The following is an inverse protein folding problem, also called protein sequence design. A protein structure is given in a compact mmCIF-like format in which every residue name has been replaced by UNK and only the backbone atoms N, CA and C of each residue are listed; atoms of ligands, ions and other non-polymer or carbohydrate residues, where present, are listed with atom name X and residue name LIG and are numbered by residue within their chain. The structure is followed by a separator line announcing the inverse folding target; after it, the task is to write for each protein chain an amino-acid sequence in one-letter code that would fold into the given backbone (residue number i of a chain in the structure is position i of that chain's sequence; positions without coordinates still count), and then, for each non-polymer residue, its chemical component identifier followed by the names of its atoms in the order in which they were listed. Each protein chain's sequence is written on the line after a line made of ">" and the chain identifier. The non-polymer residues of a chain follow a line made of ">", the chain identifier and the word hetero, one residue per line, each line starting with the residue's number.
data_IF_362016930638
#
_entry.id   IF_362016930638
#
_cell.length_a   1.000
_cell.length_b   1.000
_cell.length_c   1.000
_cell.angle_alpha   90.00
_cell.angle_beta   90.00
_cell.angle_gamma   90.00
#
_symmetry.space_group_name_H-M   'P 1'
#
loop_
_entity.id
_entity.type
_entity.pdbx_description
1 polymer ?
#
# COMPACT_ATOMS: atom_id res chain seq x y z
N UNK A 1 6.75 -19.18 -3.78
CA UNK A 1 5.64 -17.96 -3.66
C UNK A 1 5.97 -17.47 -2.66
N UNK A 2 6.10 -16.36 -2.17
CA UNK A 2 6.30 -15.61 -0.69
C UNK A 2 4.74 -15.76 0.02
N UNK A 3 4.45 -16.99 0.06
CA UNK A 3 3.26 -17.07 1.32
C UNK A 3 3.04 -15.76 2.40
N UNK A 4 4.31 -15.15 2.69
CA UNK A 4 4.22 -14.20 3.94
C UNK A 4 3.57 -12.92 3.39
N UNK A 5 4.26 -12.52 2.05
CA UNK A 5 3.99 -11.24 1.51
C UNK A 5 2.18 -11.44 0.91
N UNK A 6 1.71 -12.37 0.92
CA UNK A 6 0.35 -12.10 0.51
C UNK A 6 -0.53 -12.13 2.06
N UNK A 7 0.07 -13.10 2.58
CA UNK A 7 -0.94 -12.50 4.21
C UNK A 7 -0.59 -11.78 5.12
N UNK A 8 0.77 -10.71 4.66
CA UNK A 8 0.95 -9.83 5.42
C UNK A 8 -0.32 -8.42 4.31
N UNK A 9 0.16 -8.90 3.23
CA UNK A 9 -1.29 -7.44 2.55
C UNK A 9 -2.47 -7.56 2.52
N UNK A 10 -2.94 -8.94 2.71
CA UNK A 10 -4.29 -9.46 3.39
C UNK A 10 -4.24 -8.37 5.04
N UNK A 11 -3.51 -8.85 5.79
CA UNK A 11 -3.32 -8.32 6.95
C UNK A 11 -3.23 -6.84 7.33
N UNK A 12 -2.79 -6.31 6.14
CA UNK A 12 -2.71 -5.07 5.77
C UNK A 12 -4.06 -4.22 5.44
N UNK A 13 -5.12 -5.10 4.70
CA UNK A 13 -6.40 -4.44 4.26
C UNK A 13 -7.27 -4.74 5.14
N UNK A 14 -7.11 -6.01 6.25
CA UNK A 14 -7.84 -6.02 7.27
C UNK A 14 -7.38 -4.82 7.88
N UNK A 15 -6.67 -4.08 8.20
CA UNK A 15 -6.32 -2.98 9.38
C UNK A 15 -6.68 -1.56 8.63
N UNK A 16 -6.62 -1.28 6.94
CA UNK A 16 -7.39 -0.43 6.70
C UNK A 16 -8.96 -0.60 6.85
N UNK A 17 -9.12 -1.60 6.44
CA UNK A 17 -10.78 -1.12 6.84
C UNK A 17 -11.16 -1.22 8.02
N UNK A 18 -10.46 -1.42 8.78
CA UNK A 18 -10.56 -1.19 10.66
C UNK A 18 -10.32 0.30 10.91
N UNK A 19 -9.45 0.79 10.62
CA UNK A 19 -8.97 2.33 10.14
C UNK A 19 -10.45 3.00 9.52
N UNK A 20 -10.78 2.41 8.86
CA UNK A 20 -11.82 3.41 7.98
C UNK A 20 -13.17 3.67 8.52
N UNK A 21 -13.38 2.60 9.11
CA UNK A 21 -14.41 1.97 10.34
C UNK A 21 -14.54 3.10 11.49
N UNK A 22 -13.24 3.39 11.96
CA UNK A 22 -13.13 3.91 12.92
C UNK A 22 -13.16 5.36 12.66
N UNK A 23 -13.17 6.03 11.53
CA UNK A 23 -12.98 7.45 11.17
C UNK A 23 -14.68 7.35 10.40
N UNK A 24 -15.17 6.68 9.54
CA UNK A 24 -16.16 6.38 9.23
C UNK A 24 -17.97 6.60 9.49
N UNK A 25 -18.19 6.71 10.86
CA UNK A 25 -18.76 6.29 11.30
C UNK A 25 -20.38 5.17 10.57
N UNK A 26 -19.15 3.96 10.58
CA UNK A 26 -19.63 3.26 10.19
C UNK A 26 -20.24 3.37 8.50
N UNK A 27 -19.52 4.35 7.79
CA UNK A 27 -20.37 4.16 6.16
C UNK A 27 -19.70 3.00 5.43
N UNK A 28 -20.37 2.81 4.51
CA UNK A 28 -19.19 1.74 3.17
C UNK A 28 -18.50 1.47 3.08
N UNK A 29 -17.60 0.77 3.20
CA UNK A 29 -15.96 0.74 3.06
C UNK A 29 -15.69 0.74 1.80
N UNK A 30 -15.14 2.20 1.06
CA UNK A 30 -15.17 2.33 -0.13
C UNK A 30 -13.17 1.81 -0.62
N UNK A 31 -12.52 0.96 0.24
CA UNK A 31 -11.59 0.59 0.03
C UNK A 31 -11.01 -0.22 -1.35
N UNK A 32 -11.18 0.65 -2.42
CA UNK A 32 -10.93 -0.23 -3.66
C UNK A 32 -9.80 -0.97 -3.88
N UNK A 33 -9.71 -1.68 -5.11
CA UNK A 33 -7.98 -1.83 -5.63
C UNK A 33 -7.06 -0.88 -5.62
N UNK A 34 -7.28 0.18 -6.19
CA UNK A 34 -6.59 1.29 -6.94
C UNK A 34 -6.52 1.91 -5.22
N UNK A 35 -7.52 2.17 -3.91
CA UNK A 35 -6.94 2.86 -2.50
C UNK A 35 -6.22 1.74 -2.07
N UNK A 36 -6.09 0.49 -2.00
CA UNK A 36 -5.76 -0.09 -1.50
C UNK A 36 -3.58 -0.60 -1.95
N UNK A 37 -3.90 -0.02 -3.26
CA UNK A 37 -2.38 0.11 -3.58
C UNK A 37 -1.66 1.34 -3.04
N UNK A 38 -2.61 2.18 -3.16
CA UNK A 38 -2.13 3.45 -2.73
C UNK A 38 -1.77 3.54 -1.35
N UNK A 39 -2.57 3.10 -0.36
CA UNK A 39 -2.48 3.19 0.95
C UNK A 39 -1.60 1.89 1.10
N UNK A 40 -1.02 0.80 0.48
CA UNK A 40 0.02 0.36 0.60
C UNK A 40 1.02 0.68 0.54
N UNK A 41 1.53 1.32 -1.05
CA UNK A 41 2.77 2.22 -0.85
C UNK A 41 3.02 3.19 0.40
N UNK A 42 1.95 3.76 0.72
CA UNK A 42 2.16 4.97 1.90
C UNK A 42 2.25 4.53 3.21
N UNK A 43 1.71 2.89 3.65
CA UNK A 43 2.33 2.13 4.35
C UNK A 43 3.35 1.68 4.95
N UNK A 44 4.28 1.05 3.49
CA UNK A 44 5.11 0.33 3.48
C UNK A 44 6.37 1.61 3.57
N UNK A 45 6.08 2.97 2.98
CA UNK A 45 7.21 3.90 3.04
C UNK A 45 7.30 4.69 4.56
N UNK A 46 6.24 4.68 5.04
CA UNK A 46 5.60 5.52 6.44
C UNK A 46 7.34 5.31 7.92
N UNK A 47 7.48 6.53 7.96
CA UNK A 47 8.79 6.48 8.63
C UNK A 47 10.16 5.79 8.61
N UNK A 48 11.03 5.51 6.45
CA UNK A 48 11.49 4.71 6.40
C UNK A 48 12.21 5.86 6.23
N UNK A 49 13.93 5.53 6.55
CA UNK A 49 15.31 6.73 5.92
C UNK A 49 15.75 5.83 5.13
N UNK A 50 16.85 6.62 4.34
CA UNK A 50 17.55 5.97 3.71
C UNK A 50 18.86 4.73 4.27
N UNK A 51 19.00 4.84 6.19
CA UNK A 51 19.63 3.93 6.65
C UNK A 51 18.68 3.56 7.42
N UNK A 52 17.34 3.40 7.16
CA UNK A 52 16.41 2.12 7.63
C UNK A 52 16.57 1.16 7.06
N UNK A 53 16.90 -0.41 8.01
CA UNK A 53 17.03 -1.26 7.84
C UNK A 53 15.82 -2.44 8.02
N UNK A 54 15.57 -3.32 7.69
CA UNK A 54 14.50 -4.32 7.78
C UNK A 54 13.08 -3.53 7.63
N UNK A 55 13.04 -2.51 7.04
CA UNK A 55 11.23 -1.70 6.66
C UNK A 55 10.19 -2.15 6.13
N UNK A 56 9.22 -2.08 6.01
CA UNK A 56 8.41 -3.38 5.23
C UNK A 56 8.74 -2.76 3.66
N UNK A 57 9.75 -1.45 3.41
CA UNK A 57 10.22 -1.53 1.91
C UNK A 57 10.86 -2.45 1.24
N UNK A 58 11.48 -3.09 2.69
CA UNK A 58 12.70 -4.15 2.74
C UNK A 58 12.84 -5.28 2.11
N UNK A 59 11.76 -5.68 2.98
CA UNK A 59 11.36 -7.29 3.22
C UNK A 59 10.14 -8.07 2.89
N UNK A 60 9.11 -7.02 2.72
CA UNK A 60 7.71 -7.69 2.38
C UNK A 60 7.11 -6.82 1.02
N UNK A 61 7.47 -5.58 0.55
CA UNK A 61 6.81 -4.99 -0.14
C UNK A 61 7.62 -3.89 -1.18
N UNK A 62 8.61 -4.76 -1.57
CA UNK A 62 10.26 -4.47 -1.98
C UNK A 62 9.50 -3.83 -3.47
N UNK A 63 8.77 -4.53 -4.34
CA UNK A 63 8.99 -4.47 -6.22
C UNK A 63 7.59 -3.66 -6.52
N UNK A 64 8.05 -2.10 -5.98
CA UNK A 64 7.08 -0.98 -6.89
C UNK A 64 7.32 -0.59 -7.57
N UNK A 65 6.24 -0.01 -8.45
CA UNK A 65 7.01 0.10 -9.79
C UNK A 65 6.35 1.13 -9.99
N UNK A 66 6.44 2.62 -11.24
CA UNK A 66 5.52 3.87 -11.04
C UNK A 66 4.74 3.22 -12.78
N UNK A 67 3.46 3.90 -12.75
CA UNK A 67 2.24 3.22 -13.15
C UNK A 67 1.64 5.02 -13.49
N UNK A 68 0.66 4.50 -14.70
CA UNK A 68 0.21 5.80 -14.73
C UNK A 68 -1.12 6.23 -13.33
N UNK A 69 -1.39 5.44 -12.95
CA UNK A 69 -2.07 5.78 -11.86
C UNK A 69 -1.06 5.81 -10.23
N UNK A 70 -0.15 5.80 -10.40
CA UNK A 70 0.96 6.28 -9.18
C UNK A 70 1.64 5.13 -9.12
N UNK A 71 2.25 4.85 -7.55
CA UNK A 71 3.56 3.31 -7.23
C UNK A 71 2.52 2.32 -6.90
N UNK A 72 2.75 1.33 -7.94
CA UNK A 72 2.26 -0.17 -7.80
C UNK A 72 2.87 -1.01 -7.25
N UNK A 73 2.98 -2.03 -5.92
CA UNK A 73 3.69 -2.97 -5.80
C UNK A 73 3.27 -4.09 -6.89
N UNK A 74 4.17 -4.31 -7.97
CA UNK A 74 3.89 -5.23 -9.02
C UNK A 74 3.30 -6.83 -8.22
N UNK A 75 3.69 -7.62 -7.55
CA UNK A 75 3.61 -9.31 -7.43
C UNK A 75 2.13 -8.61 -6.62
N UNK A 76 1.92 -8.03 -5.80
CA UNK A 76 0.52 -7.36 -4.78
C UNK A 76 -0.76 -7.22 -6.16
N UNK A 77 0.26 -6.39 -7.04
CA UNK A 77 -0.99 -6.44 -7.93
C UNK A 77 -1.61 -7.58 -8.95
N UNK A 78 -0.46 -8.09 -9.16
CA UNK A 78 -1.31 -9.45 -9.68
C UNK A 78 -1.66 -10.54 -9.04
N UNK A 79 -1.39 -10.74 -8.07
CA UNK A 79 -2.11 -11.42 -7.19
C UNK A 79 -3.49 -11.29 -6.72
N UNK A 80 -3.99 -10.01 -7.32
CA UNK A 80 -5.12 -9.33 -6.98
C UNK A 80 -5.71 -9.85 -8.46
N UNK A 81 -5.41 -9.65 -9.11
CA UNK A 81 -5.98 -10.02 -10.71
C UNK A 81 -5.91 -11.42 -10.93
N UNK A 82 -5.38 -12.41 -10.22
CA UNK A 82 -5.68 -13.81 -10.18
C UNK A 82 -6.53 -14.24 -9.14
N UNK A 83 -7.11 -13.23 -8.32
CA UNK A 83 -8.12 -13.80 -7.56
C UNK A 83 -7.21 -14.27 -6.76
N UNK A 84 -6.39 -14.22 -6.16
CA UNK A 84 -5.24 -15.12 -5.05
C UNK A 84 -5.43 -14.91 -3.81
N UNK A 85 -6.24 -14.32 -3.46
CA UNK A 85 -6.35 -13.01 -1.98
C UNK A 85 -7.39 -14.78 -1.20
N UNK A 86 -6.56 -15.33 0.06
CA UNK A 86 -7.48 -16.87 0.29
C UNK A 86 -8.39 -15.57 1.68
N UNK A 87 -8.11 -15.04 2.14
CA UNK A 87 -9.33 -14.82 2.59
C UNK A 87 -9.99 -13.23 2.87
N UNK A 88 -9.27 -12.53 1.91
CA UNK A 88 -9.93 -11.49 1.64
C UNK A 88 -10.84 -11.39 0.00
N UNK A 89 -11.63 -10.11 -0.17
CA UNK A 89 -12.50 -10.36 -1.65
C UNK A 89 -12.38 -8.70 -1.79
N UNK A 90 -11.76 -8.27 -2.75
CA UNK A 90 -11.51 -6.88 -3.52
C UNK A 90 -11.90 -6.53 -4.59
N UNK A 91 -12.55 -5.59 -5.07
CA UNK A 91 -12.64 -4.75 -5.96
C UNK A 91 -12.63 -3.66 -6.42
N UNK A 92 -12.95 -2.96 -7.73
CA UNK A 92 -13.11 -1.56 -7.63
C UNK A 92 -13.62 -0.94 -6.95
N UNK A 93 -14.29 -1.10 -5.77
CA UNK A 93 -15.08 -0.01 -5.13
C UNK A 93 -15.28 -0.09 -3.40
N UNK A 94 -14.81 -1.73 -3.70
CA UNK A 94 -14.77 -2.14 -2.19
C UNK A 94 -13.56 -3.29 -1.34
N UNK A 95 -13.75 -3.63 -0.45
CA UNK A 95 -12.79 -4.96 0.35
C UNK A 95 -13.64 -5.24 1.31
N UNK A 96 -13.95 -7.00 1.42
CA UNK A 96 -14.48 -7.40 2.31
C UNK A 96 -13.47 -8.49 2.88
N UNK A 97 -13.42 -8.03 4.22
CA UNK A 97 -12.96 -9.29 4.82
C UNK A 97 -13.90 -10.47 4.95
N UNK A 98 -13.33 -11.68 4.74
CA UNK A 98 -14.17 -12.93 5.44
C UNK A 98 -13.86 -13.12 6.72
N UNK A 99 -15.18 -14.06 7.02
CA UNK A 99 -15.58 -14.52 8.51
C UNK A 99 -14.65 -14.85 8.95
N UNK A 100 -13.64 -15.99 7.86
CA UNK A 100 -12.94 -17.52 8.09
C UNK A 100 -11.06 -16.78 8.34
N UNK A 101 -11.34 -15.44 8.07
CA UNK A 101 -10.06 -14.68 8.11
C UNK A 101 -9.29 -14.70 9.94
N UNK A 102 -8.60 -15.87 9.48
CA UNK A 102 -7.79 -15.67 11.74
C UNK A 102 -6.42 -15.09 11.10
N UNK A 103 -6.51 -13.63 11.29
CA UNK A 103 -5.00 -12.71 11.87
C UNK A 103 -4.57 -13.74 13.04
N UNK A 104 -4.45 -15.10 13.43
CA UNK A 104 -3.27 -15.17 14.33
C UNK A 104 -2.42 -16.71 13.59
N UNK A 105 -3.13 -16.53 12.67
CA UNK A 105 -1.89 -17.79 11.30
C UNK A 105 -1.03 -16.30 10.92
N UNK A 106 -0.90 -15.38 10.44
CA UNK A 106 0.64 -14.46 10.20
C UNK A 106 1.26 -14.39 11.88
N UNK A 107 2.28 -14.50 10.88
CA UNK A 107 3.45 -14.16 11.66
C UNK A 107 3.37 -12.82 12.38
N UNK A 108 3.51 -12.88 14.19
CA UNK A 108 3.49 -12.19 14.93
C UNK A 108 4.11 -10.85 15.02
N UNK A 109 5.57 -10.98 14.39
CA UNK A 109 6.60 -9.79 13.94
C UNK A 109 5.77 -9.23 12.34
N UNK A 110 5.62 -9.80 11.96
CA UNK A 110 4.90 -9.41 10.33
C UNK A 110 3.30 -8.25 10.93
N UNK A 111 2.43 -8.86 11.78
CA UNK A 111 1.56 -8.64 12.07
C UNK A 111 2.22 -6.78 12.83
N UNK A 112 3.07 -7.38 14.02
CA UNK A 112 3.61 -5.63 14.81
C UNK A 112 4.09 -4.68 13.93
N UNK A 113 5.11 -5.10 12.20
CA UNK A 113 5.11 -4.07 11.74
C UNK A 113 4.07 -3.52 10.72
N UNK A 114 3.21 -4.10 10.86
CA UNK A 114 2.14 -3.53 10.10
C UNK A 114 1.10 -2.49 10.70
N UNK A 115 0.86 -2.95 12.24
CA UNK A 115 0.63 -2.23 13.03
C UNK A 115 1.04 -1.01 13.51
N UNK A 116 2.32 -1.15 13.45
CA UNK A 116 3.13 0.21 13.65
C UNK A 116 3.33 1.07 12.43
N UNK A 117 3.35 0.50 11.69
CA UNK A 117 3.41 1.44 10.23
C UNK A 117 1.74 2.17 9.76
N UNK A 118 1.52 1.65 9.94
CA UNK A 118 -0.66 2.58 9.99
C UNK A 118 -0.61 2.94 11.25
N UNK A 119 -0.30 2.30 12.33
CA UNK A 119 -0.43 3.91 13.27
C UNK A 119 0.45 5.10 13.67
N UNK A 120 1.63 4.99 12.88
CA UNK A 120 2.20 5.78 12.47
C UNK A 120 1.86 6.49 11.23
N UNK A 121 1.05 5.92 10.20
CA UNK A 121 0.74 6.59 9.45
C UNK A 121 -0.73 7.60 10.14
N UNK A 122 -1.56 6.73 10.54
CA UNK A 122 -2.38 7.42 10.98
C UNK A 122 -1.88 8.58 12.82
N UNK A 123 -0.79 8.99 13.21
CA UNK A 123 -0.52 9.86 13.54
C UNK A 123 -0.18 11.27 13.23
N UNK A 124 0.45 11.18 11.66
CA UNK A 124 0.58 11.80 10.43
C UNK A 124 -0.60 12.28 10.01
N UNK A 125 -1.69 11.73 9.40
CA UNK A 125 -2.35 11.92 8.84
C UNK A 125 -3.59 11.12 9.06
N UNK A 126 -4.19 11.49 10.02
CA UNK A 126 -5.90 10.56 10.33
C UNK A 126 -6.71 10.62 9.18
N UNK A 127 -6.93 11.46 8.51
CA UNK A 127 -8.20 11.87 7.32
C UNK A 127 -7.19 11.03 6.10
N UNK A 128 -6.18 10.90 6.00
CA UNK A 128 -5.72 10.04 4.54
C UNK A 128 -6.44 8.71 4.30
N UNK A 129 -7.45 8.20 5.45
CA UNK A 129 -8.08 6.84 4.70
C UNK A 129 -9.06 7.63 4.00
N UNK A 130 -9.59 8.84 4.13
CA UNK A 130 -10.98 9.13 3.82
C UNK A 130 -10.64 10.05 2.52
N UNK A 131 -9.84 10.22 2.31
CA UNK A 131 -9.42 10.53 0.94
C UNK A 131 -9.93 9.47 -0.10
N UNK A 132 -10.50 10.17 -1.10
CA UNK A 132 -10.68 9.11 -2.28
C UNK A 132 -9.84 8.40 -3.08
N UNK A 133 -9.70 7.83 -3.73
CA UNK A 133 -8.64 6.85 -5.36
C UNK A 133 -7.86 8.26 -5.75
N UNK A 134 -8.45 8.81 -5.94
CA UNK A 134 -7.40 9.77 -7.18
C UNK A 134 -7.34 10.63 -6.16
N UNK A 135 -7.77 11.41 -5.36
CA UNK A 135 -6.71 11.99 -4.38
C UNK A 135 -5.52 11.56 -3.81
N UNK A 136 -5.31 10.17 -3.11
CA UNK A 136 -4.57 9.69 -3.04
C UNK A 136 -3.44 9.36 -4.27
N UNK A 137 -4.13 8.74 -5.88
CA UNK A 137 -3.45 9.31 -6.97
C UNK A 137 -2.65 10.01 -7.11
N UNK A 138 -3.41 11.41 -6.84
CA UNK A 138 -2.27 12.75 -7.04
C UNK A 138 -1.43 12.85 -5.99
N UNK A 139 -1.99 12.70 -4.60
CA UNK A 139 -0.51 12.92 -3.79
C UNK A 139 0.43 11.45 -3.96
N UNK A 140 -0.04 10.43 -4.48
CA UNK A 140 1.80 9.54 -5.27
C UNK A 140 2.48 10.32 -5.85
N UNK A 141 1.65 10.81 -7.35
CA UNK A 141 2.48 11.98 -8.23
C UNK A 141 3.17 12.94 -7.25
N UNK A 142 3.09 13.14 -6.15
CA UNK A 142 3.89 14.29 -5.69
C UNK A 142 4.97 13.83 -5.01
N UNK A 143 5.36 12.36 -5.37
CA UNK A 143 6.30 12.23 -4.86
C UNK A 143 7.59 11.48 -5.91
N UNK A 144 9.09 12.25 -5.69
CA UNK A 144 9.78 12.41 -6.55
C UNK A 144 10.40 10.77 -7.47
N UNK A 145 10.44 9.59 -6.82
CA UNK A 145 10.58 8.71 -7.16
C UNK A 145 9.48 8.09 -8.32
N UNK A 146 8.61 8.39 -8.03
CA UNK A 146 7.24 8.05 -9.42
C UNK A 146 7.48 9.24 -10.00
N UNK A 147 7.57 10.23 -10.21
CA UNK A 147 7.70 11.38 -11.20
C UNK A 147 8.94 10.87 -12.01
N UNK A 148 10.23 10.42 -11.32
CA UNK A 148 11.71 10.32 -11.98
C UNK A 148 11.75 8.65 -12.90
N UNK A 149 10.68 7.98 -12.25
CA UNK A 149 10.56 6.92 -13.30
C UNK A 149 9.39 6.80 -14.15
N UNK A 150 8.15 7.05 -13.60
CA UNK A 150 7.59 7.27 -14.76
C UNK A 150 7.56 7.80 -16.02
N UNK A 151 8.22 9.37 -16.25
CA UNK A 151 9.12 9.59 -16.71
C UNK A 151 9.99 9.04 -17.90
N UNK A 152 11.08 8.17 -17.24
CA UNK A 152 11.71 6.86 -17.76
C UNK A 152 10.80 6.24 -18.41
N UNK A 153 9.72 5.75 -18.09
CA UNK A 153 8.95 4.89 -18.66
C UNK A 153 8.71 5.21 -19.89
N UNK A 154 7.91 6.82 -20.03
CA UNK A 154 7.05 7.22 -20.70
C UNK A 154 8.46 7.85 -22.52
N UNK A 155 9.72 7.72 -21.90
CA UNK A 155 10.62 8.25 -22.68
C UNK A 155 11.24 6.88 -23.46
N UNK A 156 10.76 5.79 -22.53
CA UNK A 156 11.07 4.06 -23.58
C UNK A 156 10.02 3.78 -24.26
N UNK A 157 8.64 4.56 -24.58
CA UNK A 157 7.70 4.31 -24.65
C UNK A 157 6.78 2.84 -24.01
N UNK A 158 7.44 2.88 -22.81
CA UNK A 158 6.33 1.77 -21.80
C UNK A 158 5.62 2.37 -21.02
N UNK A 159 5.04 1.87 -20.33
CA UNK A 159 3.88 2.56 -19.47
C UNK A 159 4.15 2.24 -17.87
N UNK A 160 5.34 1.25 -17.49
CA UNK A 160 6.10 1.35 -16.38
C UNK A 160 7.42 1.20 -16.68
N UNK A 161 7.87 1.39 -14.90
CA UNK A 161 9.41 1.73 -14.55
C UNK A 161 9.54 1.16 -13.08
N UNK A 162 10.35 0.03 -12.78
CA UNK A 162 10.68 -0.66 -11.49
C UNK A 162 11.70 0.80 -10.63
N UNK A 163 10.42 0.95 -9.64
CA UNK A 163 11.38 1.88 -8.61
C UNK A 163 12.13 1.31 -7.72
N UNK A 164 13.68 2.35 -7.18
CA UNK A 164 14.31 1.66 -6.04
C UNK A 164 13.93 1.96 -5.14
N UNK A 165 13.77 0.69 -3.87
CA UNK A 165 13.31 1.16 -2.54
C UNK A 165 14.45 2.14 -1.68
N UNK A 166 15.41 2.25 -2.55
CA UNK A 166 16.85 3.31 -2.33
C UNK A 166 15.95 4.39 -2.23
N UNK A 167 14.83 4.87 -3.77
CA UNK A 167 14.96 6.10 -4.04
C UNK A 167 13.63 6.51 -3.12
N UNK A 168 12.81 5.46 -2.67
CA UNK A 168 11.45 5.68 -1.82
C UNK A 168 12.23 6.12 -0.52
N UNK A 169 13.40 5.33 0.26
CA UNK A 169 14.07 5.56 1.93
C UNK A 169 14.06 7.16 1.70
N UNK A 170 15.07 7.30 0.17
CA UNK A 170 15.41 8.86 0.48
C UNK A 170 15.19 9.73 0.28
N UNK A 171 13.81 10.22 -0.47
CA UNK A 171 12.94 11.25 -0.65
C UNK A 171 12.05 11.61 0.48
N UNK A 172 11.72 12.69 0.69
CA UNK A 172 10.87 13.36 1.54
C UNK A 172 9.62 12.69 1.29
N UNK A 173 8.58 12.38 2.29
CA UNK A 173 7.58 11.88 2.30
C UNK A 173 6.16 12.74 2.51
N UNK A 174 5.25 12.70 1.89
CA UNK A 174 4.48 13.36 1.75
C UNK A 174 3.21 12.36 1.92
N UNK A 175 2.13 12.92 2.87
CA UNK A 175 0.90 12.27 3.67
C UNK A 175 0.03 13.60 3.83
N UNK A 176 -0.22 14.22 2.95
CA UNK A 176 -1.01 15.40 2.56
C UNK A 176 -1.20 15.98 0.85
N UNK A 177 -2.33 16.66 0.76
CA UNK A 177 -2.53 17.21 -0.74
C UNK A 177 -2.38 19.06 -0.02
#
# INVERSE_FOLDING_TARGET
>A
MNSDKISAFEYLLFKLVQWHKEVTDNEQNDISVLKALKLLFFVSAVGTTKDSESSLLDDLFNDFVAMPYGHVESEIYDFIKNGSLPNITINNTSTIIKDTFNVNTIDKTIRFRIDEAVNKLKSINIDLIRYSSFDLVDLSHSWYSWQLNYKKAESNGNRSERISISDIKSEDKIYQL
#
